data_IF_599061119566
#
_entry.id   IF_599061119566
#
_cell.length_a   1.000
_cell.length_b   1.000
_cell.length_c   1.000
_cell.angle_alpha   90.00
_cell.angle_beta   90.00
_cell.angle_gamma   90.00
#
_symmetry.space_group_name_H-M   'P 1'
#
loop_
_entity.id
_entity.type
_entity.pdbx_description
1 polymer ?
#
# COMPACT_ATOMS: atom_id res chain seq x y z
N UNK A 1 -13.23 -13.22 28.42
CA UNK A 1 -14.61 -13.35 29.50
C UNK A 1 -14.34 -13.47 30.67
N UNK A 2 -15.10 -13.07 31.74
CA UNK A 2 -15.10 -13.44 33.00
C UNK A 2 -16.19 -14.33 33.01
N UNK A 3 -16.51 -15.81 34.32
CA UNK A 3 -17.81 -16.06 34.28
C UNK A 3 -18.05 -15.96 35.61
N UNK A 4 -19.11 -16.16 35.94
CA UNK A 4 -19.64 -15.26 37.43
C UNK A 4 -20.83 -16.41 37.66
N UNK A 5 -20.96 -16.91 39.19
CA UNK A 5 -21.34 -17.47 39.96
C UNK A 5 -23.15 -16.95 40.29
N UNK A 6 -24.30 -18.02 39.86
CA UNK A 6 -25.36 -17.72 39.92
C UNK A 6 -25.92 -16.72 40.96
N UNK A 7 -25.28 -16.89 42.55
CA UNK A 7 -25.24 -15.78 43.74
C UNK A 7 -24.62 -14.64 42.93
N UNK A 8 -23.73 -14.31 42.39
CA UNK A 8 -22.90 -12.85 41.78
C UNK A 8 -24.02 -12.09 40.94
N UNK A 9 -24.64 -12.48 39.94
CA UNK A 9 -25.14 -12.74 38.89
C UNK A 9 -26.65 -12.14 39.68
N UNK A 10 -27.23 -12.96 40.75
CA UNK A 10 -28.25 -12.60 41.23
C UNK A 10 -28.00 -10.80 42.38
N UNK A 11 -27.16 -11.02 42.71
CA UNK A 11 -26.73 -9.91 43.73
C UNK A 11 -26.68 -8.59 42.25
N UNK A 12 -25.79 -8.88 41.70
CA UNK A 12 -25.99 -7.48 40.48
C UNK A 12 -26.92 -6.74 39.52
N UNK A 13 -27.94 -8.03 39.56
CA UNK A 13 -29.29 -7.86 38.89
C UNK A 13 -30.26 -7.41 40.35
N UNK A 14 -29.98 -7.80 41.59
CA UNK A 14 -31.05 -6.87 42.34
C UNK A 14 -32.02 -8.21 42.40
N UNK A 15 -31.88 -9.38 42.55
CA UNK A 15 -32.77 -10.07 42.02
C UNK A 15 -32.95 -11.29 42.90
N UNK A 16 -33.59 -12.37 43.84
CA UNK A 16 -33.16 -13.44 43.92
C UNK A 16 -32.58 -14.42 43.26
N UNK A 17 -31.81 -15.39 43.95
CA UNK A 17 -31.29 -16.76 43.43
C UNK A 17 -32.46 -17.74 42.93
N UNK A 18 -33.66 -18.09 42.91
CA UNK A 18 -34.46 -18.82 42.70
C UNK A 18 -35.19 -17.85 41.45
N UNK A 19 -35.83 -16.53 41.18
CA UNK A 19 -36.04 -15.82 40.31
C UNK A 19 -35.01 -15.63 39.26
N UNK A 20 -33.94 -15.29 39.28
CA UNK A 20 -32.88 -16.01 38.40
C UNK A 20 -32.67 -17.35 37.63
N UNK A 21 -32.73 -18.11 38.13
CA UNK A 21 -33.36 -19.71 38.03
C UNK A 21 -34.29 -19.77 37.18
N UNK A 22 -35.57 -19.03 37.62
CA UNK A 22 -36.67 -19.24 36.72
C UNK A 22 -36.66 -18.21 35.39
N UNK A 23 -36.13 -17.12 35.26
CA UNK A 23 -35.60 -16.48 34.11
C UNK A 23 -34.54 -17.11 33.48
N UNK A 24 -33.63 -18.02 33.44
CA UNK A 24 -32.99 -18.53 33.23
C UNK A 24 -33.15 -19.73 32.32
N UNK A 25 -34.41 -20.71 33.08
CA UNK A 25 -34.75 -21.68 32.51
C UNK A 25 -36.21 -21.29 31.32
N UNK A 26 -36.80 -19.94 31.35
CA UNK A 26 -37.34 -19.33 30.34
C UNK A 26 -36.50 -18.95 29.03
N UNK A 27 -35.39 -18.24 29.49
CA UNK A 27 -34.40 -17.97 28.10
C UNK A 27 -33.95 -19.34 27.56
N UNK A 28 -33.67 -20.67 28.13
CA UNK A 28 -33.82 -21.76 27.71
C UNK A 28 -34.74 -22.60 26.62
N UNK A 29 -35.87 -22.15 27.19
CA UNK A 29 -36.69 -22.46 26.73
C UNK A 29 -37.36 -21.75 25.42
N UNK A 30 -37.05 -20.75 24.94
CA UNK A 30 -36.62 -19.65 24.04
C UNK A 30 -35.61 -20.28 23.05
N UNK A 31 -34.81 -21.20 23.01
CA UNK A 31 -33.74 -21.47 22.40
C UNK A 31 -32.19 -20.46 22.94
N UNK A 32 -32.30 -20.02 24.22
CA UNK A 32 -31.26 -19.42 24.60
C UNK A 32 -30.21 -19.92 25.38
N UNK A 33 -28.94 -20.42 25.31
CA UNK A 33 -28.16 -21.39 25.70
C UNK A 33 -27.02 -20.82 26.93
N UNK A 34 -27.28 -21.40 27.99
CA UNK A 34 -25.96 -21.03 29.44
C UNK A 34 -25.27 -21.78 29.16
N UNK A 35 -23.84 -21.46 29.36
CA UNK A 35 -22.95 -22.47 29.89
C UNK A 35 -23.11 -23.02 31.13
N UNK A 36 -22.86 -24.55 31.12
CA UNK A 36 -22.57 -25.46 32.31
C UNK A 36 -21.60 -25.84 32.93
N UNK A 37 -20.70 -25.53 34.04
CA UNK A 37 -19.46 -26.05 34.65
C UNK A 37 -19.51 -28.05 34.54
N UNK A 38 -18.37 -28.61 34.88
CA UNK A 38 -18.54 -29.72 34.97
C UNK A 38 -19.49 -30.43 36.19
N UNK A 39 -19.88 -29.72 36.69
CA UNK A 39 -21.14 -30.74 37.74
C UNK A 39 -22.15 -30.23 37.21
N UNK A 40 -22.79 -29.49 36.16
CA UNK A 40 -23.88 -29.67 35.35
C UNK A 40 -24.48 -28.08 36.09
N UNK A 41 -23.89 -26.96 36.76
CA UNK A 41 -24.28 -25.92 37.75
C UNK A 41 -23.90 -24.68 36.22
N UNK A 42 -25.01 -23.77 35.91
CA UNK A 42 -24.79 -22.95 35.10
C UNK A 42 -24.12 -21.98 35.60
N UNK A 43 -22.88 -21.60 34.33
CA UNK A 43 -22.31 -20.58 34.75
C UNK A 43 -22.31 -19.28 33.88
N UNK A 44 -22.60 -17.86 34.22
CA UNK A 44 -22.50 -16.98 33.35
C UNK A 44 -21.95 -16.02 32.82
N UNK A 45 -21.58 -15.35 31.62
CA UNK A 45 -21.15 -14.53 30.80
C UNK A 45 -21.35 -12.94 31.20
N UNK A 46 -20.56 -12.29 30.89
CA UNK A 46 -20.59 -10.92 30.85
C UNK A 46 -22.31 -10.59 29.95
N UNK A 47 -22.04 -11.26 28.36
CA UNK A 47 -23.19 -11.34 27.56
C UNK A 47 -24.30 -11.90 28.25
N UNK A 48 -24.51 -13.44 28.95
CA UNK A 48 -25.25 -13.92 29.39
C UNK A 48 -26.18 -12.39 30.19
N UNK A 49 -25.73 -11.78 31.40
CA UNK A 49 -25.77 -10.89 32.38
C UNK A 49 -26.52 -9.81 31.25
N UNK A 50 -26.24 -9.37 30.30
CA UNK A 50 -26.99 -8.44 29.37
C UNK A 50 -28.13 -9.11 28.53
N UNK A 51 -28.33 -10.11 28.75
CA UNK A 51 -29.50 -10.60 28.11
C UNK A 51 -30.37 -10.84 29.81
N UNK A 52 -30.19 -11.42 30.71
CA UNK A 52 -31.30 -11.42 31.61
C UNK A 52 -31.41 -10.08 32.11
N UNK A 53 -30.79 -8.78 31.76
CA UNK A 53 -30.95 -7.64 32.32
C UNK A 53 -32.46 -6.66 31.51
N UNK A 54 -31.85 -7.23 29.95
CA UNK A 54 -32.72 -6.88 28.97
C UNK A 54 -34.61 -7.79 29.21
N UNK A 55 -34.01 -8.89 29.30
CA UNK A 55 -35.30 -9.93 29.40
C UNK A 55 -35.78 -9.36 30.82
N UNK A 56 -35.67 -8.78 31.81
CA UNK A 56 -36.29 -8.30 32.75
C UNK A 56 -36.91 -6.78 32.64
N UNK A 57 -36.37 -5.70 31.71
CA UNK A 57 -36.66 -4.92 30.95
C UNK A 57 -37.64 -4.94 30.25
N UNK A 58 -37.93 -5.63 29.57
CA UNK A 58 -39.08 -6.16 28.76
C UNK A 58 -40.34 -6.87 29.14
N UNK A 59 -40.19 -7.61 30.45
CA UNK A 59 -41.10 -7.96 31.22
C UNK A 59 -41.77 -7.03 32.10
N UNK A 60 -41.10 -6.20 32.49
CA UNK A 60 -41.21 -4.87 33.30
C UNK A 60 -41.93 -3.60 32.44
N UNK A 61 -41.57 -4.00 31.08
CA UNK A 61 -42.21 -2.37 30.22
C UNK A 61 -44.01 -2.62 29.87
N UNK A 62 -44.80 -4.26 30.56
CA UNK A 62 -46.04 -4.52 30.71
C UNK A 62 -46.82 -5.10 29.51
N UNK A 63 -45.71 -4.60 28.20
CA UNK A 63 -46.33 -5.19 26.58
C UNK A 63 -46.01 -6.74 26.41
N UNK A 64 -45.31 -7.07 26.54
CA UNK A 64 -45.31 -8.74 25.66
C UNK A 64 -45.50 -9.52 27.39
N UNK A 65 -45.18 -10.79 26.46
CA UNK A 65 -45.50 -11.74 27.63
C UNK A 65 -44.48 -12.39 27.72
N UNK A 66 -44.30 -13.19 28.81
CA UNK A 66 -42.87 -13.52 29.34
C UNK A 66 -42.25 -14.43 28.48
N UNK A 67 -42.80 -15.33 27.35
CA UNK A 67 -42.56 -16.09 26.64
C UNK A 67 -41.60 -15.26 25.19
N UNK A 68 -42.65 -14.33 24.92
CA UNK A 68 -42.39 -13.02 24.05
C UNK A 68 -41.29 -12.42 24.32
N UNK A 69 -41.13 -11.97 25.60
CA UNK A 69 -39.71 -11.02 26.14
C UNK A 69 -38.62 -11.95 25.43
N UNK A 70 -38.68 -13.60 26.24
CA UNK A 70 -37.48 -14.30 26.10
C UNK A 70 -37.10 -14.81 24.50
N UNK A 71 -38.11 -14.31 23.77
CA UNK A 71 -38.00 -15.13 22.10
C UNK A 71 -37.14 -13.54 21.64
N UNK A 72 -37.58 -12.60 22.08
CA UNK A 72 -37.25 -11.08 21.90
C UNK A 72 -35.48 -11.05 22.30
N UNK A 73 -35.56 -11.33 23.36
CA UNK A 73 -34.11 -11.90 23.86
C UNK A 73 -32.69 -12.80 23.24
N UNK A 74 -33.70 -13.58 22.56
CA UNK A 74 -32.38 -15.07 22.16
C UNK A 74 -32.57 -14.26 20.69
N UNK A 75 -33.66 -13.53 20.09
CA UNK A 75 -33.30 -13.46 18.38
C UNK A 75 -32.38 -11.89 18.66
N UNK A 76 -32.06 -10.78 19.98
CA UNK A 76 -31.47 -10.06 19.88
C UNK A 76 -30.00 -10.55 20.17
N UNK A 77 -29.65 -11.69 21.32
CA UNK A 77 -28.60 -11.80 21.30
C UNK A 77 -28.05 -12.85 19.72
N UNK A 78 -28.66 -13.46 18.78
CA UNK A 78 -27.94 -13.91 17.91
C UNK A 78 -27.63 -12.52 17.10
N UNK A 79 -28.62 -11.72 16.58
CA UNK A 79 -28.19 -10.74 15.90
C UNK A 79 -26.91 -9.89 16.26
N UNK A 80 -27.00 -9.45 17.60
CA UNK A 80 -25.18 -9.16 18.09
C UNK A 80 -23.81 -10.05 18.07
N UNK A 81 -24.39 -11.29 18.26
CA UNK A 81 -23.47 -12.29 17.95
C UNK A 81 -22.56 -12.27 16.15
N UNK A 82 -23.89 -11.68 15.67
CA UNK A 82 -23.73 -11.88 13.98
C UNK A 82 -22.64 -10.28 14.07
N UNK A 83 -23.55 -9.65 14.52
CA UNK A 83 -22.59 -8.08 14.48
C UNK A 83 -21.04 -7.61 14.60
N UNK A 84 -21.06 -8.46 15.98
CA UNK A 84 -19.51 -8.85 16.46
C UNK A 84 -18.93 -9.49 15.34
N UNK A 85 -19.57 -10.98 14.65
CA UNK A 85 -18.66 -11.65 14.04
C UNK A 85 -18.46 -10.79 12.63
N UNK A 86 -19.57 -9.80 12.28
CA UNK A 86 -18.90 -8.99 10.84
C UNK A 86 -17.96 -7.93 11.14
N UNK A 87 -17.97 -7.31 12.30
CA UNK A 87 -16.78 -6.22 12.63
C UNK A 87 -15.41 -7.27 13.02
N UNK A 88 -15.29 -8.27 13.29
CA UNK A 88 -14.06 -9.11 13.40
C UNK A 88 -13.29 -9.44 12.44
N UNK A 89 -14.37 -9.77 11.25
CA UNK A 89 -14.25 -10.33 10.05
C UNK A 89 -13.54 -8.50 9.16
N UNK A 90 -13.87 -7.81 9.37
CA UNK A 90 -13.33 -6.06 9.48
C UNK A 90 -12.01 -6.08 9.40
N UNK A 91 -11.99 -6.08 10.91
CA UNK A 91 -10.71 -5.62 11.40
C UNK A 91 -9.60 -6.61 10.95
N UNK A 92 -9.59 -7.97 10.96
CA UNK A 92 -8.86 -9.09 9.99
C UNK A 92 -8.51 -8.55 8.96
N UNK A 93 -9.42 -8.11 7.78
CA UNK A 93 -9.48 -7.75 6.61
C UNK A 93 -8.40 -6.61 6.50
N UNK A 94 -8.32 -5.62 7.14
CA UNK A 94 -7.69 -4.41 7.14
C UNK A 94 -6.45 -4.77 8.06
N UNK A 95 -6.34 -5.21 8.49
CA UNK A 95 -4.71 -5.75 9.33
C UNK A 95 -4.22 -6.47 8.36
N UNK A 96 -4.67 -7.59 7.59
CA UNK A 96 -3.97 -8.20 6.47
C UNK A 96 -3.70 -7.70 5.09
N UNK A 97 -4.36 -6.66 4.86
CA UNK A 97 -3.91 -5.20 3.85
C UNK A 97 -3.30 -4.33 4.30
N UNK A 98 -2.62 -3.80 5.38
CA UNK A 98 -1.93 -3.00 6.11
C UNK A 98 -0.19 -4.04 5.59
N UNK A 99 -0.55 -5.59 6.36
CA UNK A 99 1.03 -6.21 6.41
C UNK A 99 1.08 -6.18 4.65
N UNK A 100 0.31 -6.54 4.07
CA UNK A 100 0.54 -7.01 2.40
C UNK A 100 1.35 -4.99 2.14
N UNK A 101 0.51 -4.14 2.30
CA UNK A 101 1.32 -3.02 1.91
C UNK A 101 2.52 -2.69 2.49
N UNK A 102 3.11 -3.13 3.49
CA UNK A 102 4.60 -3.13 3.91
C UNK A 102 5.30 -3.76 3.69
N UNK A 103 5.04 -5.18 3.08
CA UNK A 103 5.97 -6.28 2.93
C UNK A 103 6.30 -5.57 1.53
N UNK A 104 5.37 -5.46 0.48
CA UNK A 104 5.45 -4.86 -1.12
C UNK A 104 6.61 -3.77 -1.13
N UNK A 105 6.15 -2.73 -0.24
CA UNK A 105 7.44 -1.63 -0.05
C UNK A 105 8.77 -2.12 0.35
N UNK A 106 8.65 -2.81 1.12
CA UNK A 106 10.29 -3.40 1.40
C UNK A 106 10.80 -3.99 0.48
N UNK A 107 9.57 -4.89 -0.33
CA UNK A 107 10.63 -5.35 -1.85
C UNK A 107 10.37 -4.67 -2.87
N UNK A 108 10.13 -3.18 -2.60
CA UNK A 108 10.57 -1.99 -3.82
C UNK A 108 11.63 -1.37 -3.58
N UNK A 109 11.93 -0.96 -2.30
CA UNK A 109 13.21 -0.46 -1.80
C UNK A 109 14.53 -1.27 -2.19
N UNK A 110 14.38 -2.96 -1.23
CA UNK A 110 14.98 -3.88 -2.20
C UNK A 110 15.87 -3.96 -3.33
N UNK A 111 14.78 -3.59 -4.31
CA UNK A 111 15.14 -3.73 -5.85
C UNK A 111 15.73 -2.36 -6.30
N UNK A 112 15.26 -1.40 -5.76
CA UNK A 112 15.56 0.00 -6.10
C UNK A 112 17.45 0.20 -5.69
N UNK A 113 17.91 -0.05 -4.48
CA UNK A 113 19.32 -0.25 -4.04
C UNK A 113 20.02 -1.43 -4.59
N UNK A 114 19.53 -2.33 -5.49
CA UNK A 114 20.12 -3.42 -6.20
C UNK A 114 20.06 -2.38 -7.79
N UNK A 115 19.39 -1.47 -8.39
CA UNK A 115 19.46 -1.00 -9.18
C UNK A 115 20.29 0.35 -9.11
N UNK A 116 20.14 0.63 -8.11
CA UNK A 116 21.45 1.50 -8.32
C UNK A 116 23.03 1.13 -8.02
N UNK A 117 22.82 0.23 -7.08
CA UNK A 117 24.28 -0.76 -7.22
C UNK A 117 24.40 -0.88 -8.34
N UNK A 118 23.64 -1.24 -9.48
CA UNK A 118 24.24 -1.93 -10.18
C UNK A 118 24.86 -0.90 -11.50
N UNK A 119 23.28 0.49 -11.32
CA UNK A 119 24.11 1.74 -12.12
C UNK A 119 25.62 2.73 -11.83
N UNK A 120 26.15 1.76 -9.94
CA UNK A 120 27.07 2.67 -10.32
C UNK A 120 28.15 1.64 -10.54
N UNK A 121 28.24 0.84 -10.72
CA UNK A 121 29.18 -0.60 -11.49
C UNK A 121 29.20 -0.20 -12.59
N UNK A 122 28.02 -0.06 -13.44
CA UNK A 122 28.15 0.51 -14.76
C UNK A 122 28.95 2.02 -15.22
N UNK A 123 28.81 2.54 -14.18
CA UNK A 123 29.20 4.10 -14.30
C UNK A 123 30.82 3.76 -14.46
N UNK A 124 31.48 2.86 -12.73
CA UNK A 124 32.58 2.81 -12.79
C UNK A 124 33.34 2.02 -13.96
N UNK A 125 32.23 1.04 -14.39
CA UNK A 125 32.95 0.33 -15.70
C UNK A 125 33.35 1.56 -17.13
N UNK A 126 32.69 2.38 -17.19
CA UNK A 126 32.37 3.23 -18.43
C UNK A 126 33.67 4.13 -17.89
N UNK A 127 33.84 4.64 -17.05
CA UNK A 127 35.16 5.54 -16.51
C UNK A 127 36.09 4.91 -16.97
N UNK A 128 36.48 4.13 -16.22
CA UNK A 128 37.51 2.83 -16.84
C UNK A 128 38.15 2.77 -18.02
N UNK A 129 36.73 2.72 -19.04
CA UNK A 129 36.66 2.63 -20.45
C UNK A 129 37.71 3.63 -21.32
N UNK A 130 36.83 5.04 -20.64
CA UNK A 130 37.01 6.19 -21.46
C UNK A 130 38.81 6.69 -20.58
N UNK A 131 39.19 6.41 -19.39
CA UNK A 131 40.38 6.51 -18.85
C UNK A 131 41.75 5.82 -19.96
N UNK A 132 40.99 4.72 -20.06
CA UNK A 132 41.85 3.71 -21.30
C UNK A 132 42.56 4.72 -22.80
N UNK A 133 40.92 5.21 -23.09
CA UNK A 133 41.21 5.33 -24.19
C UNK A 133 41.62 6.94 -24.57
N UNK A 134 41.62 7.80 -23.34
CA UNK A 134 42.43 9.09 -23.36
C UNK A 134 43.89 8.62 -23.14
N UNK A 135 44.61 7.66 -22.61
CA UNK A 135 45.94 7.37 -22.40
C UNK A 135 45.81 7.06 -24.02
N UNK A 136 45.16 5.89 -24.41
CA UNK A 136 45.55 5.39 -25.81
C UNK A 136 45.72 6.53 -27.16
N UNK A 137 44.97 7.49 -26.65
CA UNK A 137 44.74 9.10 -27.69
C UNK A 137 46.06 9.82 -27.39
N UNK A 138 46.05 9.68 -26.02
CA UNK A 138 47.74 10.32 -25.77
C UNK A 138 48.67 9.62 -26.08
N UNK A 139 49.28 8.59 -26.38
CA UNK A 139 49.93 7.98 -26.87
C UNK A 139 50.09 8.14 -28.60
N UNK A 140 49.50 8.21 -28.92
CA UNK A 140 48.92 7.76 -30.13
C UNK A 140 49.77 9.61 -30.93
N UNK A 141 48.91 10.45 -30.05
CA UNK A 141 49.41 12.01 -30.29
C UNK A 141 50.62 12.38 -30.12
N UNK A 142 51.22 11.40 -29.00
CA UNK A 142 53.03 11.39 -28.73
C UNK A 142 53.57 10.90 -30.39
N UNK A 143 53.00 9.75 -30.81
CA UNK A 143 53.82 9.36 -31.46
C UNK A 143 53.46 10.14 -32.69
N UNK A 144 52.27 10.52 -33.58
CA UNK A 144 52.51 11.64 -34.66
C UNK A 144 53.26 13.09 -34.01
N UNK A 145 53.35 13.30 -33.35
CA UNK A 145 54.45 14.71 -32.57
C UNK A 145 55.69 13.94 -33.39
N UNK A 146 56.55 12.70 -32.90
CA UNK A 146 57.87 12.29 -33.28
C UNK A 146 57.82 12.12 -34.56
N UNK A 147 56.67 11.49 -35.51
CA UNK A 147 56.85 11.44 -36.75
C UNK A 147 56.69 12.88 -37.37
N UNK A 148 55.84 13.58 -37.20
CA UNK A 148 56.25 15.16 -37.87
C UNK A 148 57.52 16.01 -37.71
N UNK A 149 58.21 15.86 -36.13
CA UNK A 149 59.44 16.28 -36.02
C UNK A 149 60.38 15.87 -36.54
N UNK A 150 60.06 14.19 -37.12
CA UNK A 150 61.30 13.93 -38.13
C UNK A 150 61.34 14.01 -39.59
N UNK A 151 59.83 14.36 -39.73
CA UNK A 151 59.84 14.86 -41.48
C UNK A 151 60.03 16.35 -41.64
N UNK A 152 60.55 17.37 -40.25
CA UNK A 152 61.28 18.54 -40.52
C UNK A 152 62.29 18.57 -40.07
N UNK A 153 63.39 18.30 -41.43
CA UNK A 153 63.20 19.78 -42.55
C UNK A 153 64.03 19.08 -43.54
N UNK A 154 63.06 18.44 -44.79
CA UNK A 154 63.51 18.93 -46.30
C UNK A 154 62.36 19.52 -46.99
N UNK A 155 62.44 20.80 -47.86
CA UNK A 155 61.76 20.98 -49.09
C UNK A 155 60.47 22.27 -48.59
N UNK A 156 61.31 23.05 -48.86
CA UNK A 156 60.38 24.36 -49.76
C UNK A 156 61.30 24.81 -50.63
N UNK A 157 61.28 25.37 -51.56
CA UNK A 157 60.26 25.83 -52.22
C UNK A 157 59.82 25.58 -54.04
N UNK A 158 58.37 26.41 -54.30
CA UNK A 158 58.12 26.60 -55.71
C UNK A 158 57.64 24.85 -56.27
N UNK A 159 56.36 25.15 -57.38
CA UNK A 159 56.04 26.16 -58.17
C UNK A 159 54.47 25.81 -58.40
N UNK A 160 53.50 26.81 -58.80
CA UNK A 160 52.36 26.95 -59.85
C UNK A 160 51.76 25.58 -59.96
N UNK A 161 50.30 25.89 -60.05
CA UNK A 161 49.69 26.98 -60.95
C UNK A 161 47.88 26.81 -60.69
N UNK A 162 47.21 27.92 -61.73
CA UNK A 162 46.19 29.05 -60.36
C UNK A 162 44.92 28.96 -61.45
N UNK A 163 43.73 29.49 -60.74
CA UNK A 163 42.85 30.27 -61.14
C UNK A 163 40.98 29.63 -61.00
N UNK A 164 40.07 29.93 -59.85
CA UNK A 164 39.49 30.75 -60.20
C UNK A 164 37.73 29.94 -60.22
N UNK A 165 36.91 30.45 -59.61
CA UNK A 165 35.95 31.62 -59.47
C UNK A 165 35.25 31.41 -57.88
N UNK A 166 34.91 32.88 -57.50
CA UNK A 166 34.32 32.89 -56.16
C UNK A 166 32.40 33.33 -56.40
N UNK A 167 31.88 32.66 -55.36
CA UNK A 167 31.15 33.24 -55.48
C UNK A 167 30.77 33.27 -54.17
N UNK A 168 30.06 35.09 -53.13
CA UNK A 168 30.50 35.57 -52.24
C UNK A 168 29.07 34.82 -51.27
N UNK A 169 29.79 35.35 -49.96
CA UNK A 169 29.10 34.97 -48.56
C UNK A 169 27.53 36.30 -48.90
N UNK A 170 26.65 35.28 -47.92
CA UNK A 170 25.64 36.02 -47.20
C UNK A 170 25.22 36.11 -45.79
N UNK A 171 25.24 37.28 -45.46
CA UNK A 171 25.71 37.85 -44.25
C UNK A 171 24.47 37.29 -42.98
N UNK A 172 25.22 37.15 -41.98
CA UNK A 172 24.21 37.14 -40.25
C UNK A 172 23.84 38.25 -40.22
N UNK A 173 22.65 38.65 -39.49
CA UNK A 173 22.24 39.25 -38.38
C UNK A 173 20.83 39.39 -38.03
N UNK A 174 20.20 40.13 -36.84
CA UNK A 174 20.15 39.26 -35.43
C UNK A 174 19.84 39.05 -34.31
N UNK A 175 20.30 38.69 -33.30
CA UNK A 175 19.45 38.52 -31.91
C UNK A 175 18.28 39.09 -31.22
N UNK A 176 17.06 38.36 -31.33
CA UNK A 176 16.82 38.66 -29.19
C UNK A 176 15.82 37.80 -28.92
N UNK A 177 16.07 36.99 -27.47
CA UNK A 177 14.98 36.27 -26.77
C UNK A 177 13.82 37.47 -26.24
N UNK A 178 12.92 37.15 -25.49
CA UNK A 178 12.83 36.23 -24.44
C UNK A 178 11.22 35.59 -24.33
N UNK A 179 11.02 34.53 -23.85
CA UNK A 179 9.22 34.18 -23.39
C UNK A 179 8.07 33.42 -23.47
N UNK A 180 8.12 32.25 -22.68
CA UNK A 180 6.41 31.57 -22.38
C UNK A 180 5.44 32.24 -23.10
N UNK A 181 4.80 31.00 -23.84
CA UNK A 181 2.94 30.78 -23.91
C UNK A 181 2.52 30.18 -24.74
N UNK A 182 1.96 29.02 -24.06
CA UNK A 182 1.19 28.28 -24.89
C UNK A 182 -0.07 28.72 -25.17
N UNK A 183 -0.43 28.26 -26.26
CA UNK A 183 -1.88 27.12 -25.97
C UNK A 183 -2.02 26.48 -27.92
N UNK A 184 -2.46 25.03 -27.08
CA UNK A 184 -2.96 23.81 -27.61
C UNK A 184 -3.54 24.15 -29.54
N UNK A 185 -2.76 22.98 -30.39
CA UNK A 185 -3.76 22.66 -31.53
C UNK A 185 -4.15 21.02 -30.95
N UNK A 186 -5.17 20.52 -31.22
CA UNK A 186 -5.53 19.65 -30.84
C UNK A 186 -5.27 17.65 -31.67
N UNK A 187 -4.25 17.21 -30.78
CA UNK A 187 -3.75 15.89 -31.05
C UNK A 187 -4.43 14.41 -31.13
N UNK A 188 -6.11 14.91 -30.94
CA UNK A 188 -7.12 13.31 -30.63
C UNK A 188 -6.98 12.57 -31.88
N UNK A 189 -6.62 13.07 -32.61
CA UNK A 189 -6.72 11.98 -33.48
C UNK A 189 -5.88 11.31 -34.40
N UNK A 190 -4.33 11.65 -33.51
CA UNK A 190 -3.12 10.73 -33.68
C UNK A 190 -2.70 10.03 -33.19
N UNK A 191 -2.93 9.71 -32.15
CA UNK A 191 -2.72 8.71 -31.03
C UNK A 191 -3.44 7.61 -30.59
N UNK A 192 -4.78 7.61 -31.61
CA UNK A 192 -5.89 6.82 -31.50
C UNK A 192 -5.49 5.96 -32.48
N UNK A 193 -5.06 5.86 -33.44
CA UNK A 193 -4.23 4.81 -34.45
C UNK A 193 -2.87 3.70 -34.09
N UNK A 194 -2.27 4.11 -32.73
CA UNK A 194 -1.56 3.49 -32.68
C UNK A 194 -1.54 2.56 -31.38
N UNK A 195 -2.71 2.23 -30.70
CA UNK A 195 -2.98 1.18 -30.01
C UNK A 195 -4.32 0.22 -29.93
N UNK A 196 -4.39 -0.31 -30.99
CA UNK A 196 -5.70 -1.00 -31.60
C UNK A 196 -4.88 -1.92 -32.48
N UNK A 197 -4.17 -2.74 -32.19
CA UNK A 197 -3.84 -4.19 -32.60
C UNK A 197 -3.76 -4.94 -31.58
#
# INVERSE_FOLDING_TARGET
>A
MAFHAPEDIAMVLNIKPSTLRKYSLLLEQSGYSFKKNAQGHRWYSDTDLMALRKFITLKDSGGMTLEDSAEAVFLWSKTESIARQATLSTAIQDDTKRHEATVNELTIEERLLRLIQHQQQTIDQMAQSIQKQEEQNGQILKEVKMLKGSLQPLDAPSSDQPKIESVESFSQEPESEPETGMPKKDTRGLWARIWNK
#
